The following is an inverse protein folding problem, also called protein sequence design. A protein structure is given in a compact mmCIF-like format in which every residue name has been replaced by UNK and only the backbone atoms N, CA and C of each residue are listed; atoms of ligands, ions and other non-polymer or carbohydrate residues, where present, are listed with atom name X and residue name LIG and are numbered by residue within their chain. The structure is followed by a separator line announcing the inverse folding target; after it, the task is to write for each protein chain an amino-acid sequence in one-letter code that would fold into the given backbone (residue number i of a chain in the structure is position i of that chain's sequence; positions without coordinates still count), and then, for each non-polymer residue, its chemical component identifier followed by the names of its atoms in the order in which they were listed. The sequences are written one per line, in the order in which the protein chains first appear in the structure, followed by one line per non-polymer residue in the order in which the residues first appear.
data_IF_502480964185
#
_entry.id   IF_502480964185
#
_cell.length_a   1.000
_cell.length_b   1.000
_cell.length_c   1.000
_cell.angle_alpha   90.00
_cell.angle_beta   90.00
_cell.angle_gamma   90.00
#
_symmetry.space_group_name_H-M   'P 1'
#
loop_
_entity.id
_entity.type
_entity.pdbx_description
1 polymer ?
#
# COMPACT_ATOMS: atom_id res chain seq x y z
N UNK A 1 6.34 -2.03 -18.38
CA UNK A 1 4.73 -1.36 -18.15
C UNK A 1 5.05 -1.26 -16.37
N UNK A 2 4.20 -0.04 -16.52
CA UNK A 2 4.61 0.38 -14.90
C UNK A 2 2.86 0.92 -14.61
N UNK A 3 2.17 0.53 -13.35
CA UNK A 3 0.93 0.55 -13.40
C UNK A 3 0.89 1.93 -12.99
N UNK A 4 -0.11 2.73 -13.36
CA UNK A 4 -0.17 4.57 -12.65
C UNK A 4 -1.27 4.23 -11.25
N UNK A 5 -0.93 5.13 -10.75
CA UNK A 5 -1.85 5.77 -9.85
C UNK A 5 -3.61 5.44 -10.36
N UNK A 6 -3.98 5.92 -11.29
CA UNK A 6 -5.19 5.92 -11.79
C UNK A 6 -5.52 4.29 -11.96
N UNK A 7 -4.20 3.54 -12.21
CA UNK A 7 -4.79 2.71 -12.68
C UNK A 7 -4.60 1.21 -11.44
N UNK A 8 -4.15 1.46 -9.94
CA UNK A 8 -4.34 1.10 -8.81
C UNK A 8 -5.72 1.78 -8.28
N UNK A 9 -6.13 2.87 -8.69
CA UNK A 9 -7.57 3.42 -8.59
C UNK A 9 -8.78 2.45 -8.66
N UNK A 10 -8.33 2.88 -10.06
CA UNK A 10 -9.76 1.82 -10.63
C UNK A 10 -9.87 0.45 -10.22
N UNK A 11 -8.57 -0.39 -10.25
CA UNK A 11 -8.96 -1.88 -9.56
C UNK A 11 -9.23 -2.34 -8.32
N UNK A 12 -9.00 -1.12 -7.43
CA UNK A 12 -9.02 -0.73 -6.19
C UNK A 12 -9.87 0.20 -5.07
N UNK A 13 -10.51 0.64 -6.12
CA UNK A 13 -11.62 1.62 -5.43
C UNK A 13 -12.70 1.47 -6.78
N UNK A 14 -12.59 1.57 -7.57
CA UNK A 14 -13.82 1.25 -8.49
C UNK A 14 -14.09 0.55 -8.55
N UNK A 15 -13.63 -1.20 -8.58
CA UNK A 15 -14.32 -2.59 -8.82
C UNK A 15 -14.05 -3.28 -7.02
N UNK A 16 -15.51 -3.92 -7.31
CA UNK A 16 -16.06 -4.12 -6.08
C UNK A 16 -15.11 -5.43 -5.84
N UNK A 17 -14.43 -6.08 -6.17
CA UNK A 17 -13.67 -7.45 -6.20
C UNK A 17 -12.50 -6.33 -5.16
N UNK A 18 -11.91 -6.06 -6.12
CA UNK A 18 -10.53 -4.85 -5.76
C UNK A 18 -10.81 -4.64 -4.52
N UNK A 19 -11.92 -4.06 -4.04
CA UNK A 19 -12.13 -2.88 -2.93
C UNK A 19 -11.83 -4.38 -1.99
N UNK A 20 -12.68 -5.32 -2.42
CA UNK A 20 -12.50 -6.24 -1.04
C UNK A 20 -11.43 -7.01 -0.77
N UNK A 21 -10.52 -6.91 -1.76
CA UNK A 21 -9.50 -7.32 -1.89
C UNK A 21 -8.09 -6.32 -1.20
N UNK A 22 -8.36 -5.43 -1.76
CA UNK A 22 -7.64 -4.20 -0.70
C UNK A 22 -7.54 -4.36 0.72
N UNK A 23 -8.86 -4.18 0.85
CA UNK A 23 -9.36 -4.58 2.39
C UNK A 23 -8.63 -5.28 3.79
N UNK A 24 -8.45 -6.74 2.57
CA UNK A 24 -8.21 -7.79 3.03
C UNK A 24 -6.40 -8.05 3.38
N UNK A 25 -5.92 -6.92 2.66
CA UNK A 25 -4.69 -7.28 2.26
C UNK A 25 -4.47 -6.29 3.46
N UNK A 26 -4.66 -5.20 3.61
CA UNK A 26 -4.58 -3.98 4.38
C UNK A 26 -4.98 -4.57 5.80
N UNK A 27 -5.68 -5.67 6.58
CA UNK A 27 -5.88 -6.08 7.15
C UNK A 27 -5.20 -7.06 7.78
N UNK A 28 -4.39 -8.12 6.85
CA UNK A 28 -3.44 -8.60 6.65
C UNK A 28 -1.94 -7.68 7.39
N UNK A 29 -1.42 -7.65 6.39
CA UNK A 29 -0.34 -7.07 6.03
C UNK A 29 0.18 -5.43 6.82
N UNK A 30 -0.91 -4.69 7.07
CA UNK A 30 -0.86 -3.67 7.47
C UNK A 30 -1.04 -2.89 8.47
N UNK A 31 -2.30 -3.36 9.03
CA UNK A 31 -2.79 -2.75 10.34
C UNK A 31 -2.14 -3.73 11.39
N UNK A 32 -1.38 -4.96 11.02
CA UNK A 32 -0.81 -5.48 11.90
C UNK A 32 0.30 -5.08 12.62
N UNK A 33 0.81 -5.37 14.10
CA UNK A 33 1.95 -4.82 14.14
C UNK A 33 3.18 -5.45 13.83
N UNK A 34 4.14 -4.90 13.18
CA UNK A 34 5.03 -5.38 12.66
C UNK A 34 6.63 -6.05 13.88
N UNK A 35 6.61 -4.80 14.35
CA UNK A 35 7.71 -5.20 15.82
C UNK A 35 7.69 -6.32 16.56
N UNK A 36 8.32 -7.20 16.20
CA UNK A 36 8.52 -8.45 17.28
C UNK A 36 9.64 -8.59 18.37
N UNK A 37 9.31 -8.78 19.35
CA UNK A 37 10.47 -8.60 20.55
C UNK A 37 11.34 -9.73 20.35
N UNK A 38 12.80 -9.84 20.54
CA UNK A 38 13.49 -11.14 21.01
C UNK A 38 14.57 -11.52 20.00
N UNK A 39 15.35 -10.30 20.11
CA UNK A 39 17.24 -9.98 19.84
C UNK A 39 16.94 -10.39 18.46
N UNK A 40 17.98 -11.10 17.65
CA UNK A 40 17.87 -11.51 16.51
C UNK A 40 17.12 -12.00 15.61
N UNK A 41 16.22 -12.69 16.53
CA UNK A 41 15.36 -13.65 15.79
C UNK A 41 13.83 -12.71 15.68
N UNK A 42 13.79 -12.19 16.52
CA UNK A 42 12.76 -10.58 16.71
C UNK A 42 12.94 -9.74 15.87
N UNK A 43 14.19 -9.25 15.40
CA UNK A 43 14.52 -8.23 14.18
C UNK A 43 14.16 -8.91 13.15
N UNK A 44 14.63 -9.76 12.60
CA UNK A 44 14.65 -10.55 11.30
C UNK A 44 13.07 -10.79 11.19
N UNK A 45 12.44 -10.59 12.50
CA UNK A 45 10.68 -11.17 11.79
C UNK A 45 10.15 -9.65 11.63
N UNK A 46 10.63 -8.67 12.70
CA UNK A 46 10.05 -7.47 12.19
C UNK A 46 10.57 -6.91 10.81
N UNK A 47 11.85 -6.96 10.53
CA UNK A 47 12.14 -6.35 9.08
C UNK A 47 11.57 -7.57 7.93
N UNK A 48 10.86 -8.23 8.23
CA UNK A 48 10.02 -9.22 7.06
C UNK A 48 8.45 -8.92 7.38
N UNK A 49 8.38 -8.81 8.51
CA UNK A 49 6.31 -8.04 8.67
C UNK A 49 6.69 -6.43 8.01
N UNK A 50 7.93 -5.53 7.87
CA UNK A 50 7.99 -4.60 7.37
C UNK A 50 7.90 -4.72 5.92
N UNK A 51 8.73 -5.29 5.55
CA UNK A 51 8.49 -6.00 4.17
C UNK A 51 7.30 -5.84 3.32
N UNK A 52 6.60 -6.74 4.13
CA UNK A 52 5.50 -7.61 3.27
C UNK A 52 4.60 -5.80 3.69
N UNK A 53 4.42 -4.88 4.82
CA UNK A 53 3.71 -3.61 5.06
C UNK A 53 4.02 -2.94 4.28
N UNK A 54 5.39 -2.72 3.30
CA UNK A 54 5.16 -1.94 2.63
C UNK A 54 4.73 -1.95 1.06
N UNK A 55 4.21 -2.93 0.99
CA UNK A 55 3.56 -3.14 -0.45
C UNK A 55 2.66 -2.57 -0.05
N UNK A 56 1.66 -3.31 0.34
CA UNK A 56 0.70 -2.48 0.84
C UNK A 56 0.44 -0.99 1.61
N UNK A 57 1.55 -0.21 2.15
CA UNK A 57 1.80 0.94 1.55
C UNK A 57 1.88 1.64 0.54
N UNK A 58 3.07 1.18 -0.15
CA UNK A 58 2.42 1.75 -1.58
C UNK A 58 1.29 1.54 -2.23
N UNK A 59 0.56 0.62 -2.41
CA UNK A 59 -0.80 0.40 -2.64
C UNK A 59 -1.49 1.74 -2.08
N UNK A 60 -1.69 1.44 -0.95
CA UNK A 60 -2.33 3.36 -0.35
C UNK A 60 -1.79 4.45 -1.08
N UNK A 61 -0.50 4.38 -0.90
CA UNK A 61 0.07 5.86 -1.41
C UNK A 61 -0.39 5.90 -2.95
N UNK A 62 -0.54 5.29 -3.48
CA UNK A 62 -1.03 5.38 -4.92
C UNK A 62 -2.43 5.72 -5.04
N UNK A 63 -3.39 5.31 -4.39
CA UNK A 63 -4.65 5.52 -4.40
C UNK A 63 -4.59 7.16 -3.72
N UNK A 64 -3.54 7.59 -2.71
CA UNK A 64 -3.92 8.71 -2.06
C UNK A 64 -3.39 9.91 -3.25
N UNK A 65 -2.91 9.29 -3.99
CA UNK A 65 -2.00 10.54 -5.51
C UNK A 65 -3.04 10.84 -6.25
N UNK A 66 -4.13 9.81 -6.26
CA UNK A 66 -5.08 10.05 -7.18
C UNK A 66 -5.94 11.38 -6.33
N UNK A 67 -6.59 10.88 -5.06
CA UNK A 67 -7.07 11.46 -4.35
C UNK A 67 -7.27 12.79 -3.69
N UNK A 68 -5.64 13.37 -3.76
CA UNK A 68 -5.32 14.86 -3.78
C UNK A 68 -4.98 15.30 -4.82
N UNK A 69 -5.34 14.41 -6.44
CA UNK A 69 -5.11 15.11 -7.71
C UNK A 69 -3.27 15.06 -8.05
N UNK A 70 -2.57 14.44 -7.54
CA UNK A 70 -1.32 14.40 -7.34
C UNK A 70 -0.98 13.39 -8.62
N UNK A 71 -1.51 13.10 -9.83
CA UNK A 71 -1.24 12.43 -11.11
C UNK A 71 -0.33 12.93 -11.82
N UNK A 72 0.15 12.36 -12.80
CA UNK A 72 1.42 12.86 -13.83
C UNK A 72 1.63 14.13 -13.65
N UNK A 73 0.08 14.92 -14.41
CA UNK A 73 0.28 15.86 -14.74
C UNK A 73 0.19 16.79 -13.52
N UNK A 74 -0.14 16.74 -12.89
CA UNK A 74 -0.29 17.66 -11.89
C UNK A 74 1.07 18.27 -11.40
N UNK A 75 2.36 17.64 -11.72
CA UNK A 75 3.40 18.08 -10.75
C UNK A 75 4.02 19.21 -11.57
N UNK A 76 3.33 19.35 -12.53
CA UNK A 76 3.74 20.73 -13.29
C UNK A 76 3.39 21.66 -12.77
N UNK A 77 2.20 21.98 -12.27
CA UNK A 77 1.59 23.00 -11.66
C UNK A 77 2.52 23.63 -10.45
N UNK A 78 3.33 22.64 -9.97
CA UNK A 78 3.77 22.96 -8.98
C UNK A 78 5.23 24.45 -9.53
#
# INVERSE_FOLDING_TARGET
MTATPETYSRIFESHGDGVVILEDLTRRFYDRRSFVRGGVEGARQTDFNEGRRSVVHFILSQLGQVQRGETGDDDEVA
#
